data_IF_350433396755
#
_entry.id   IF_350433396755
#
_cell.length_a   1.000
_cell.length_b   1.000
_cell.length_c   1.000
_cell.angle_alpha   90.00
_cell.angle_beta   90.00
_cell.angle_gamma   90.00
#
_symmetry.space_group_name_H-M   'P 1'
#
loop_
_entity.id
_entity.type
_entity.pdbx_description
1 polymer ?
#
# COMPACT_ATOMS: atom_id res chain seq x y z
N UNK A 1 -34.35 -16.53 -48.05
CA UNK A 1 -35.07 -15.93 -47.15
C UNK A 1 -35.34 -14.43 -48.42
N UNK A 2 -36.25 -14.42 -49.25
CA UNK A 2 -37.33 -14.33 -49.65
C UNK A 2 -37.78 -12.78 -48.30
N UNK A 3 -38.27 -11.41 -48.62
CA UNK A 3 -39.69 -11.85 -49.39
C UNK A 3 -39.64 -10.08 -49.95
N UNK A 4 -40.72 -9.78 -51.43
CA UNK A 4 -41.08 -9.18 -52.21
C UNK A 4 -41.76 -7.91 -51.57
N UNK A 5 -42.18 -7.42 -52.23
CA UNK A 5 -43.20 -5.98 -52.99
C UNK A 5 -43.19 -4.73 -53.79
N UNK A 6 -43.26 -4.70 -54.78
CA UNK A 6 -44.73 -4.47 -55.49
C UNK A 6 -45.37 -3.45 -54.89
N UNK A 7 -45.26 -2.24 -55.98
CA UNK A 7 -46.18 -1.69 -56.94
C UNK A 7 -46.31 -0.74 -58.32
N UNK A 8 -47.08 -1.66 -58.99
CA UNK A 8 -46.96 -1.13 -60.49
C UNK A 8 -47.76 0.74 -60.45
N UNK A 9 -47.75 0.85 -61.90
CA UNK A 9 -48.37 1.44 -62.49
C UNK A 9 -48.21 1.47 -64.44
N UNK A 10 -48.40 1.44 -65.30
CA UNK A 10 -48.20 1.36 -66.55
C UNK A 10 -48.41 2.68 -67.18
N UNK A 11 -48.31 3.14 -68.10
CA UNK A 11 -48.77 4.03 -68.63
C UNK A 11 -48.23 3.50 -70.28
N UNK A 12 -49.37 3.43 -71.33
CA UNK A 12 -49.49 2.95 -72.51
C UNK A 12 -48.88 4.03 -73.56
N UNK A 13 -48.10 3.60 -74.30
CA UNK A 13 -47.51 4.81 -75.74
C UNK A 13 -48.58 4.78 -76.43
N UNK A 14 -49.76 5.25 -76.39
CA UNK A 14 -50.88 5.48 -77.60
C UNK A 14 -49.93 6.69 -78.37
N UNK A 15 -50.28 5.89 -79.79
CA UNK A 15 -49.27 6.72 -80.87
C UNK A 15 -50.27 7.54 -81.38
N UNK A 16 -49.87 8.75 -82.44
CA UNK A 16 -50.84 9.07 -83.17
C UNK A 16 -50.98 10.74 -82.86
N UNK A 17 -49.98 11.62 -83.63
CA UNK A 17 -50.83 12.89 -83.42
C UNK A 17 -49.87 14.35 -83.94
N UNK A 18 -49.89 14.54 -85.17
CA UNK A 18 -49.34 15.96 -85.69
C UNK A 18 -48.53 17.20 -85.24
N UNK A 19 -47.31 17.52 -86.26
CA UNK A 19 -46.61 18.36 -85.79
C UNK A 19 -47.37 19.60 -86.20
N UNK A 20 -47.84 20.09 -85.43
CA UNK A 20 -48.70 21.68 -85.39
C UNK A 20 -47.28 22.79 -84.24
N UNK A 21 -46.46 23.71 -85.25
CA UNK A 21 -45.80 24.47 -84.36
C UNK A 21 -46.44 25.67 -84.41
N UNK A 22 -46.30 25.33 -82.76
CA UNK A 22 -47.35 26.68 -81.99
C UNK A 22 -46.00 27.53 -81.77
N UNK A 23 -45.79 29.04 -82.39
CA UNK A 23 -45.04 29.46 -82.06
C UNK A 23 -46.19 30.78 -80.50
N UNK A 24 -45.63 30.19 -79.65
CA UNK A 24 -46.34 30.71 -78.32
C UNK A 24 -45.18 32.35 -78.39
N UNK A 25 -46.14 33.52 -78.60
CA UNK A 25 -45.94 34.21 -78.04
C UNK A 25 -46.40 34.84 -77.00
N UNK A 26 -45.39 34.64 -75.64
CA UNK A 26 -45.08 34.68 -74.37
C UNK A 26 -45.40 36.23 -74.14
N UNK A 27 -46.39 36.85 -72.82
CA UNK A 27 -46.74 37.88 -73.12
C UNK A 27 -45.93 38.74 -71.73
N UNK A 28 -45.09 40.17 -71.41
CA UNK A 28 -44.54 40.20 -71.14
C UNK A 28 -44.81 39.90 -69.07
N UNK A 29 -45.46 39.89 -68.83
CA UNK A 29 -46.08 39.17 -67.53
C UNK A 29 -45.24 38.02 -67.37
N UNK A 30 -45.38 37.08 -68.08
CA UNK A 30 -45.48 35.60 -68.12
C UNK A 30 -43.80 35.23 -68.26
N UNK A 31 -42.84 36.10 -68.39
CA UNK A 31 -41.70 36.54 -68.62
C UNK A 31 -41.08 36.96 -67.39
N UNK A 32 -41.36 38.07 -66.87
CA UNK A 32 -40.52 38.43 -65.28
C UNK A 32 -41.24 37.38 -64.44
N UNK A 33 -42.26 36.66 -64.72
CA UNK A 33 -42.72 35.43 -63.71
C UNK A 33 -41.48 34.47 -63.62
N UNK A 34 -41.35 34.21 -64.71
CA UNK A 34 -40.53 33.05 -65.09
C UNK A 34 -39.01 33.12 -65.36
N UNK A 35 -38.54 34.73 -64.89
CA UNK A 35 -37.19 35.27 -64.53
C UNK A 35 -37.04 35.44 -63.26
N UNK A 36 -38.48 35.57 -62.33
CA UNK A 36 -38.63 35.48 -60.95
C UNK A 36 -38.40 34.01 -60.25
N UNK A 37 -39.13 33.06 -60.90
CA UNK A 37 -39.18 31.56 -60.41
C UNK A 37 -37.68 31.28 -60.68
N UNK A 38 -37.30 31.55 -62.10
CA UNK A 38 -35.77 30.90 -61.59
C UNK A 38 -34.40 31.82 -61.02
N UNK A 39 -34.65 33.41 -60.57
CA UNK A 39 -34.04 33.69 -59.05
C UNK A 39 -34.18 32.60 -58.16
N UNK A 40 -35.79 32.60 -58.09
CA UNK A 40 -35.90 31.88 -56.47
C UNK A 40 -35.09 30.47 -56.51
N UNK A 41 -35.07 29.55 -57.84
CA UNK A 41 -34.66 28.27 -57.68
C UNK A 41 -33.46 28.80 -57.54
N UNK A 42 -32.29 29.01 -58.46
CA UNK A 42 -30.81 29.57 -58.39
C UNK A 42 -30.58 30.23 -56.34
N UNK A 43 -31.43 30.96 -55.82
CA UNK A 43 -31.40 30.98 -54.62
C UNK A 43 -31.48 29.52 -53.74
N UNK A 44 -32.81 28.74 -54.25
CA UNK A 44 -32.93 27.57 -53.44
C UNK A 44 -31.94 26.64 -53.75
N UNK A 45 -30.97 26.77 -54.76
CA UNK A 45 -29.76 25.58 -55.00
C UNK A 45 -28.84 26.36 -54.36
N UNK A 46 -28.43 27.39 -54.09
CA UNK A 46 -27.45 27.56 -53.21
C UNK A 46 -27.82 27.59 -52.02
N UNK A 47 -29.03 27.84 -51.52
CA UNK A 47 -28.98 27.52 -50.15
C UNK A 47 -29.36 26.18 -49.47
N UNK A 48 -29.62 25.27 -50.58
CA UNK A 48 -29.48 23.84 -50.65
C UNK A 48 -27.84 23.07 -50.32
N UNK A 49 -26.79 23.85 -51.19
CA UNK A 49 -25.38 23.52 -51.28
C UNK A 49 -24.98 23.80 -49.64
N UNK A 50 -25.40 25.34 -49.30
CA UNK A 50 -25.04 25.84 -48.42
C UNK A 50 -25.39 24.89 -46.92
N UNK A 51 -26.47 24.36 -46.83
CA UNK A 51 -27.43 23.62 -46.06
C UNK A 51 -26.58 22.07 -45.63
N UNK A 52 -26.19 21.81 -47.25
CA UNK A 52 -25.41 20.63 -47.01
C UNK A 52 -23.90 20.77 -46.89
N UNK A 53 -23.06 21.77 -46.75
CA UNK A 53 -21.66 22.04 -46.15
C UNK A 53 -21.98 22.20 -45.13
N UNK A 54 -23.14 22.95 -44.17
CA UNK A 54 -23.14 23.12 -42.99
C UNK A 54 -23.21 21.95 -42.00
N UNK A 55 -24.13 21.44 -42.71
CA UNK A 55 -24.86 19.46 -42.36
C UNK A 55 -23.37 18.43 -41.96
N UNK A 56 -22.35 18.81 -43.42
CA UNK A 56 -21.28 18.36 -42.97
C UNK A 56 -20.47 18.67 -42.17
N UNK A 57 -20.10 19.94 -42.24
CA UNK A 57 -19.41 20.33 -40.86
C UNK A 57 -20.16 20.08 -39.79
N UNK A 58 -21.53 19.94 -39.59
CA UNK A 58 -21.83 19.67 -37.77
C UNK A 58 -21.85 18.16 -37.68
N UNK A 59 -21.54 17.40 -38.88
CA UNK A 59 -21.30 16.22 -38.48
C UNK A 59 -19.64 15.92 -38.50
N UNK A 60 -18.88 16.57 -38.77
CA UNK A 60 -17.51 16.69 -38.58
C UNK A 60 -16.97 16.68 -36.89
N UNK A 61 -17.63 18.15 -37.02
CA UNK A 61 -17.82 18.63 -34.79
C UNK A 61 -18.43 17.59 -34.05
N UNK A 62 -19.45 17.24 -34.82
CA UNK A 62 -19.81 16.37 -33.89
C UNK A 62 -19.13 14.84 -33.40
N UNK A 63 -18.48 14.79 -34.61
CA UNK A 63 -17.22 13.25 -34.62
C UNK A 63 -16.03 13.57 -33.84
N UNK A 64 -15.49 14.72 -34.45
CA UNK A 64 -14.62 15.47 -32.86
C UNK A 64 -14.97 15.39 -31.84
N UNK A 65 -16.14 16.18 -31.28
CA UNK A 65 -16.52 16.33 -29.83
C UNK A 65 -16.94 14.83 -29.73
N UNK A 66 -17.62 13.61 -30.16
CA UNK A 66 -17.33 12.35 -29.62
C UNK A 66 -16.21 11.98 -29.27
N UNK A 67 -14.87 11.99 -30.26
CA UNK A 67 -13.57 11.37 -29.66
C UNK A 67 -13.14 12.34 -28.71
N UNK A 68 -13.29 13.73 -28.55
CA UNK A 68 -12.53 14.16 -27.46
C UNK A 68 -13.04 13.79 -25.98
N UNK A 69 -14.60 13.70 -26.07
CA UNK A 69 -15.40 13.04 -24.75
C UNK A 69 -14.72 11.57 -24.31
N UNK A 70 -14.39 10.75 -25.70
CA UNK A 70 -13.99 9.51 -25.24
C UNK A 70 -12.31 9.62 -24.43
N UNK A 71 -11.27 10.26 -25.27
CA UNK A 71 -10.42 10.24 -24.46
C UNK A 71 -10.14 11.34 -23.08
N UNK A 72 -11.15 12.05 -23.27
CA UNK A 72 -11.04 12.81 -21.70
C UNK A 72 -11.78 11.54 -20.51
N UNK A 73 -12.52 10.55 -20.98
CA UNK A 73 -12.88 9.29 -19.84
C UNK A 73 -11.75 8.72 -19.85
N UNK A 74 -10.96 8.16 -20.72
CA UNK A 74 -9.81 7.23 -20.88
C UNK A 74 -8.81 8.03 -20.04
N UNK A 75 -8.46 9.17 -20.45
CA UNK A 75 -7.57 9.85 -19.51
C UNK A 75 -7.88 10.35 -17.68
N UNK A 76 -9.17 10.41 -17.57
CA UNK A 76 -10.17 9.96 -16.37
C UNK A 76 -9.59 9.15 -15.65
N UNK A 77 -10.28 7.59 -16.13
CA UNK A 77 -10.17 6.90 -15.49
C UNK A 77 -8.48 6.44 -15.59
N UNK A 78 -7.83 6.41 -16.15
CA UNK A 78 -6.32 6.16 -15.87
C UNK A 78 -5.80 6.93 -14.41
N UNK A 79 -6.38 8.56 -14.75
CA UNK A 79 -5.68 8.91 -13.55
C UNK A 79 -6.16 8.50 -12.17
N UNK A 80 -7.93 7.91 -12.20
CA UNK A 80 -8.22 7.40 -11.13
C UNK A 80 -7.40 6.46 -10.47
N UNK A 81 -6.97 4.82 -11.42
CA UNK A 81 -6.42 4.22 -11.14
C UNK A 81 -4.76 4.42 -10.97
N UNK A 82 -4.49 5.25 -11.40
CA UNK A 82 -3.06 5.80 -10.79
C UNK A 82 -3.35 6.45 -9.64
N UNK A 83 -4.55 7.34 -8.92
CA UNK A 83 -4.62 7.09 -7.83
C UNK A 83 -4.70 6.65 -7.00
N UNK A 84 -5.73 5.69 -7.22
CA UNK A 84 -5.47 4.69 -6.35
C UNK A 84 -4.50 3.38 -5.89
N UNK A 85 -3.64 3.27 -7.12
CA UNK A 85 -2.45 2.68 -6.93
C UNK A 85 -1.25 3.48 -5.86
N UNK A 86 -1.50 4.92 -6.23
CA UNK A 86 -0.26 5.70 -5.20
C UNK A 86 -1.11 5.67 -3.93
N UNK A 87 -2.18 5.68 -3.89
CA UNK A 87 -3.03 5.89 -2.19
C UNK A 87 -2.75 4.59 -1.41
N UNK A 88 -2.69 3.23 -2.59
CA UNK A 88 -1.97 2.05 -2.05
C UNK A 88 -0.46 2.25 -1.37
N UNK A 89 0.14 2.35 -2.16
CA UNK A 89 2.02 2.47 -2.13
C UNK A 89 1.82 3.53 -0.74
N UNK A 90 1.05 4.87 -0.20
CA UNK A 90 1.47 5.43 0.26
C UNK A 90 0.91 4.46 2.14
N UNK A 91 -0.41 4.11 1.46
CA UNK A 91 -0.64 3.42 2.47
C UNK A 91 0.38 1.77 3.23
N UNK A 92 0.86 1.28 2.36
CA UNK A 92 1.88 0.28 2.17
C UNK A 92 2.91 1.11 2.97
N UNK A 93 3.95 2.65 2.65
CA UNK A 93 4.98 2.69 3.19
C UNK A 93 4.83 3.18 4.60
N UNK A 94 3.41 3.90 4.95
CA UNK A 94 3.11 4.52 6.33
C UNK A 94 2.61 2.95 7.06
N UNK A 95 3.14 2.04 6.54
CA UNK A 95 2.43 0.98 7.56
C UNK A 95 0.81 0.59 7.53
N UNK A 96 -0.04 1.83 6.90
CA UNK A 96 -1.09 1.11 7.78
C UNK A 96 -1.91 0.49 6.64
N UNK A 97 -2.30 -0.57 6.98
CA UNK A 97 -3.46 -1.30 6.38
C UNK A 97 -4.30 -0.78 4.95
N UNK A 98 -4.35 -0.93 3.69
CA UNK A 98 -5.11 -1.39 3.17
C UNK A 98 -6.02 -1.84 2.98
N UNK A 99 -7.40 -1.79 3.20
CA UNK A 99 -8.54 -3.07 2.92
C UNK A 99 -8.00 -4.14 1.96
N UNK A 100 -8.28 -5.36 2.33
CA UNK A 100 -8.04 -6.23 1.75
C UNK A 100 -6.94 -6.90 1.22
N UNK A 101 -5.60 -6.34 1.25
CA UNK A 101 -4.41 -7.40 1.03
C UNK A 101 -3.79 -7.47 2.42
N UNK A 102 -3.97 -8.57 3.21
CA UNK A 102 -3.21 -8.94 4.37
C UNK A 102 -1.38 -9.09 3.71
N UNK A 103 -1.19 -8.09 4.39
CA UNK A 103 0.56 -8.48 4.39
C UNK A 103 0.84 -9.59 4.87
N UNK A 104 1.20 -10.48 4.37
CA UNK A 104 2.15 -12.15 4.72
C UNK A 104 3.66 -11.75 5.15
N UNK A 105 3.29 -9.88 5.56
CA UNK A 105 4.62 -9.80 6.40
C UNK A 105 4.92 -10.16 8.20
N UNK A 106 4.30 -10.91 8.25
CA UNK A 106 4.36 -11.78 9.70
C UNK A 106 5.32 -13.23 9.34
N UNK A 107 5.19 -13.93 8.68
CA UNK A 107 6.21 -15.20 8.66
C UNK A 107 7.42 -15.27 7.90
N UNK A 108 7.93 -14.35 7.36
CA UNK A 108 9.08 -14.01 6.61
C UNK A 108 9.90 -13.73 7.25
N UNK A 109 9.58 -12.38 7.87
CA UNK A 109 10.44 -11.38 8.72
C UNK A 109 10.16 -11.94 9.92
N UNK A 110 9.46 -12.55 10.75
CA UNK A 110 9.75 -13.29 11.90
C UNK A 110 10.56 -14.48 11.84
N UNK A 111 10.44 -15.39 10.62
CA UNK A 111 11.48 -16.32 10.42
C UNK A 111 12.64 -15.78 10.40
N UNK A 112 13.31 -14.61 9.67
CA UNK A 112 14.64 -14.36 9.39
C UNK A 112 14.78 -13.70 10.77
N UNK A 113 13.76 -13.01 11.68
CA UNK A 113 14.12 -12.37 12.77
C UNK A 113 14.71 -13.86 14.00
N UNK A 114 13.97 -14.98 13.71
CA UNK A 114 14.35 -16.23 14.66
C UNK A 114 15.40 -16.88 13.91
N UNK A 115 15.89 -16.88 12.74
CA UNK A 115 17.15 -17.15 12.40
C UNK A 115 18.65 -16.32 12.71
N UNK A 116 18.16 -14.91 12.75
CA UNK A 116 19.34 -14.11 13.28
C UNK A 116 19.17 -14.22 15.13
N UNK A 117 18.45 -14.21 15.56
CA UNK A 117 18.47 -14.91 16.95
C UNK A 117 18.68 -16.28 17.16
N UNK A 118 18.46 -17.29 16.49
CA UNK A 118 19.25 -18.60 16.94
C UNK A 118 21.08 -18.36 16.53
N UNK A 119 21.38 -17.49 15.29
CA UNK A 119 22.65 -17.57 14.39
C UNK A 119 23.44 -16.70 15.83
N UNK A 120 22.74 -15.85 16.51
CA UNK A 120 23.12 -15.27 17.82
C UNK A 120 22.97 -16.12 18.81
N UNK A 121 22.42 -16.90 19.52
CA UNK A 121 22.28 -17.85 20.46
C UNK A 121 23.75 -18.96 19.95
N UNK A 122 23.19 -19.16 18.22
CA UNK A 122 24.69 -20.15 18.39
C UNK A 122 26.40 -19.33 18.30
N UNK A 123 26.18 -18.35 17.73
CA UNK A 123 27.72 -17.73 17.85
C UNK A 123 27.93 -17.35 19.41
N UNK A 124 27.28 -17.12 19.98
CA UNK A 124 27.45 -16.65 21.73
C UNK A 124 27.89 -17.75 22.47
N UNK A 125 26.96 -19.57 22.21
CA UNK A 125 27.51 -20.83 22.24
C UNK A 125 29.42 -21.03 22.00
N UNK A 126 29.27 -20.36 20.13
CA UNK A 126 31.03 -21.08 19.88
C UNK A 126 31.61 -19.90 20.53
N UNK A 127 31.49 -18.50 20.59
CA UNK A 127 32.18 -17.78 21.81
C UNK A 127 32.95 -18.40 22.92
N UNK A 128 31.80 -18.52 24.03
CA UNK A 128 32.16 -19.44 24.73
C UNK A 128 32.78 -20.57 24.76
N UNK A 129 32.29 -21.67 24.23
CA UNK A 129 33.58 -22.56 23.55
C UNK A 129 34.74 -22.36 23.12
N UNK A 130 35.02 -21.46 22.34
CA UNK A 130 36.21 -20.69 22.02
C UNK A 130 37.38 -20.11 22.98
N UNK A 131 36.29 -19.77 24.34
CA UNK A 131 37.41 -18.97 25.31
C UNK A 131 37.08 -20.39 26.27
N UNK A 132 37.17 -21.57 26.14
CA UNK A 132 37.12 -22.32 27.30
C UNK A 132 38.26 -23.53 26.56
N UNK A 133 38.30 -23.55 25.49
CA UNK A 133 39.04 -24.07 24.42
C UNK A 133 40.59 -22.99 24.09
N UNK A 134 40.65 -21.89 24.79
CA UNK A 134 41.82 -21.24 25.08
C UNK A 134 42.52 -21.30 26.33
N UNK A 135 41.62 -21.30 27.30
CA UNK A 135 42.04 -21.72 28.71
C UNK A 135 42.62 -23.12 28.45
N UNK A 136 42.29 -23.69 28.10
CA UNK A 136 42.78 -25.18 28.10
C UNK A 136 44.06 -25.11 27.63
N UNK A 137 44.10 -24.78 26.18
CA UNK A 137 45.17 -24.08 25.80
C UNK A 137 46.38 -23.65 26.03
N UNK A 138 46.40 -22.70 26.91
CA UNK A 138 46.98 -21.77 27.92
C UNK A 138 47.66 -23.00 28.68
N UNK A 139 46.95 -23.43 29.39
CA UNK A 139 47.19 -24.45 30.65
C UNK A 139 48.17 -25.46 29.81
N UNK A 140 47.98 -26.37 28.71
CA UNK A 140 48.69 -27.09 28.34
C UNK A 140 50.17 -26.54 28.15
N UNK A 141 50.14 -25.53 27.06
CA UNK A 141 51.39 -24.56 26.90
C UNK A 141 52.08 -24.06 27.85
N UNK A 142 51.84 -24.16 29.34
CA UNK A 142 52.46 -24.16 30.20
C UNK A 142 53.58 -25.33 31.05
N UNK A 143 53.37 -26.49 30.32
CA UNK A 143 53.41 -27.77 30.54
C UNK A 143 54.54 -28.39 29.81
N UNK A 144 54.01 -27.98 28.32
CA UNK A 144 55.28 -27.81 27.25
C UNK A 144 56.22 -27.43 27.24
N UNK A 145 57.83 -27.69 26.85
CA UNK A 145 59.26 -27.15 26.67
C UNK A 145 58.81 -26.53 25.32
N UNK A 146 58.19 -25.32 24.63
CA UNK A 146 58.28 -24.66 23.34
C UNK A 146 59.30 -23.29 23.76
N UNK A 147 59.97 -23.17 23.03
CA UNK A 147 60.61 -21.67 22.72
C UNK A 147 59.83 -20.54 23.30
N UNK A 148 60.77 -19.69 24.24
CA UNK A 148 60.29 -18.65 24.47
C UNK A 148 58.97 -17.33 23.65
N UNK A 149 59.89 -17.38 22.31
CA UNK A 149 58.88 -16.81 21.16
C UNK A 149 58.28 -17.23 20.88
N UNK A 150 58.07 -18.91 19.93
CA UNK A 150 56.87 -18.78 19.55
C UNK A 150 55.78 -19.60 20.74
N UNK A 151 56.01 -19.23 22.44
CA UNK A 151 54.93 -19.25 23.03
C UNK A 151 54.67 -18.08 23.34
N UNK A 152 55.39 -17.10 23.25
CA UNK A 152 54.52 -15.63 23.79
C UNK A 152 53.34 -15.03 21.94
N UNK A 153 53.82 -15.94 20.75
CA UNK A 153 53.36 -15.29 19.85
C UNK A 153 51.75 -16.83 19.75
N UNK A 154 51.72 -17.28 20.15
CA UNK A 154 51.03 -18.60 20.56
C UNK A 154 49.81 -18.03 21.93
N UNK A 155 50.22 -16.77 22.71
CA UNK A 155 49.74 -16.34 23.78
C UNK A 155 49.03 -15.02 23.14
N UNK A 156 49.78 -14.85 22.30
CA UNK A 156 48.83 -13.12 21.46
C UNK A 156 47.79 -13.78 20.58
N UNK A 157 48.54 -14.69 20.14
CA UNK A 157 46.57 -14.83 18.96
C UNK A 157 45.26 -15.39 19.99
N UNK A 158 46.32 -16.14 21.20
CA UNK A 158 44.86 -16.75 21.91
C UNK A 158 44.06 -15.22 23.02
N UNK A 159 44.96 -14.42 22.95
CA UNK A 159 44.48 -13.84 23.76
C UNK A 159 43.42 -12.36 22.79
N UNK A 160 43.87 -12.15 21.47
CA UNK A 160 43.40 -11.78 20.37
C UNK A 160 41.68 -12.33 20.21
N UNK A 161 42.00 -13.34 20.41
CA UNK A 161 40.84 -14.41 20.28
C UNK A 161 40.19 -14.66 20.83
N UNK A 162 40.14 -14.47 22.25
CA UNK A 162 39.22 -14.51 23.85
C UNK A 162 39.11 -12.70 23.70
N UNK A 163 39.60 -11.95 22.82
CA UNK A 163 39.18 -10.51 23.19
C UNK A 163 38.24 -10.35 22.09
N UNK A 164 38.16 -10.84 20.70
CA UNK A 164 36.97 -11.17 19.70
C UNK A 164 35.69 -11.76 19.99
N UNK A 165 36.12 -12.85 21.26
CA UNK A 165 34.87 -13.80 21.54
C UNK A 165 34.33 -12.58 22.22
N UNK A 166 34.70 -12.49 23.49
CA UNK A 166 33.66 -11.80 24.69
C UNK A 166 33.56 -10.62 23.91
N UNK A 167 34.08 -9.57 22.98
CA UNK A 167 33.35 -8.35 22.13
C UNK A 167 32.18 -9.36 21.65
N UNK A 168 31.72 -10.27 20.98
CA UNK A 168 30.79 -10.83 20.54
C UNK A 168 29.64 -10.97 21.32
N UNK A 169 30.22 -11.71 22.37
CA UNK A 169 29.04 -12.42 23.78
C UNK A 169 28.69 -10.76 24.27
N UNK A 170 29.60 -9.53 24.32
CA UNK A 170 29.10 -8.44 24.84
C UNK A 170 27.60 -7.82 23.51
N UNK A 171 28.19 -7.97 22.36
CA UNK A 171 27.15 -7.49 21.70
C UNK A 171 26.29 -8.55 21.06
N UNK A 172 26.10 -9.77 21.91
CA UNK A 172 24.62 -10.85 21.50
C UNK A 172 23.81 -10.55 22.88
N UNK A 173 24.53 -10.28 23.93
CA UNK A 173 24.23 -10.38 25.09
C UNK A 173 22.78 -8.82 25.51
N UNK A 174 22.73 -7.96 24.70
CA UNK A 174 21.73 -7.20 23.96
C UNK A 174 20.38 -7.48 23.92
N UNK A 175 20.57 -8.82 23.88
CA UNK A 175 18.84 -9.29 23.84
C UNK A 175 18.12 -10.84 23.90
N UNK A 176 18.93 -11.49 24.81
CA UNK A 176 18.18 -12.76 24.67
C UNK A 176 18.72 -13.77 26.45
N UNK A 177 18.05 -13.02 27.47
CA UNK A 177 17.74 -14.00 28.68
C UNK A 177 16.40 -14.70 28.45
N UNK A 178 16.16 -16.00 27.96
CA UNK A 178 14.87 -16.52 27.89
C UNK A 178 14.45 -16.93 29.72
N UNK A 179 15.11 -16.69 30.66
CA UNK A 179 14.54 -16.69 31.55
C UNK A 179 13.47 -16.53 32.13
N UNK A 180 13.89 -14.80 31.18
CA UNK A 180 12.86 -13.46 32.03
C UNK A 180 11.96 -13.41 30.62
N UNK A 181 11.39 -14.45 29.73
CA UNK A 181 10.65 -14.43 28.83
C UNK A 181 9.20 -14.15 29.42
N UNK A 182 8.85 -15.10 30.82
CA UNK A 182 7.66 -14.80 31.24
C UNK A 182 7.25 -13.49 31.92
N UNK A 183 8.71 -12.92 32.14
CA UNK A 183 8.27 -11.41 32.81
C UNK A 183 8.97 -10.16 32.12
N UNK A 184 9.25 -10.51 30.70
CA UNK A 184 8.98 -9.57 29.75
C UNK A 184 7.85 -9.36 29.17
N UNK A 185 6.34 -10.70 29.08
CA UNK A 185 5.49 -10.19 28.87
C UNK A 185 4.40 -9.87 30.41
N UNK A 186 4.83 -10.07 31.38
CA UNK A 186 4.71 -8.62 32.12
C UNK A 186 4.94 -7.60 32.79
N UNK A 187 6.31 -7.43 32.32
CA UNK A 187 6.49 -5.67 32.40
C UNK A 187 6.94 -5.40 31.27
N UNK A 188 6.75 -4.12 30.68
CA UNK A 188 7.12 -3.82 29.34
C UNK A 188 7.22 -1.87 29.66
N UNK A 189 7.85 -1.40 28.97
CA UNK A 189 8.06 -0.05 29.05
C UNK A 189 7.14 0.92 27.87
N UNK A 190 6.74 1.64 28.20
CA UNK A 190 6.20 2.84 27.35
C UNK A 190 7.00 3.45 26.57
N UNK A 191 7.14 3.36 25.00
CA UNK A 191 8.25 4.16 24.13
C UNK A 191 7.86 5.88 23.63
N UNK A 192 6.56 5.85 23.34
CA UNK A 192 6.47 6.60 23.42
C UNK A 192 4.57 6.62 23.35
N UNK A 193 4.18 7.87 23.84
CA UNK A 193 3.03 8.41 23.87
C UNK A 193 2.36 9.46 22.46
N UNK A 194 1.59 9.47 21.84
CA UNK A 194 0.74 10.48 21.31
C UNK A 194 -0.58 10.71 21.96
N UNK A 195 -0.98 12.02 22.38
CA UNK A 195 -1.80 12.43 23.23
C UNK A 195 -2.78 12.90 22.03
N UNK A 196 -2.26 13.20 21.16
CA UNK A 196 -3.52 13.33 19.85
C UNK A 196 -4.51 12.18 19.65
N UNK A 197 -3.62 11.38 19.11
CA UNK A 197 -4.31 9.82 19.03
C UNK A 197 -4.73 8.79 20.32
N UNK A 198 -4.40 9.71 21.33
CA UNK A 198 -4.26 8.59 22.44
C UNK A 198 -3.89 7.31 22.51
N UNK A 199 -2.85 7.13 21.74
CA UNK A 199 -1.98 5.89 21.71
C UNK A 199 -0.87 6.25 22.18
N UNK A 200 -0.55 4.46 23.11
CA UNK A 200 0.91 4.37 23.50
C UNK A 200 1.52 3.59 22.72
N UNK A 201 3.19 3.74 22.78
CA UNK A 201 3.69 2.56 21.95
C UNK A 201 4.65 1.95 23.12
N UNK A 202 3.89 0.38 23.12
CA UNK A 202 4.84 -0.38 24.30
C UNK A 202 5.82 -1.12 23.58
N UNK A 203 7.44 -1.46 24.39
CA UNK A 203 8.08 -2.19 24.12
C UNK A 203 7.95 -3.78 23.77
N UNK A 204 7.01 -3.90 23.82
CA UNK A 204 6.17 -5.72 23.88
C UNK A 204 5.64 -5.74 22.28
N UNK A 205 6.41 -6.84 21.53
CA UNK A 205 5.70 -7.18 19.87
C UNK A 205 4.99 -8.79 20.33
N UNK A 206 4.97 -9.36 18.81
CA UNK A 206 4.57 -10.65 18.58
C UNK A 206 5.44 -11.30 18.56
N UNK A 207 6.81 -10.95 18.86
CA UNK A 207 7.82 -12.19 19.46
C UNK A 207 7.97 -12.73 21.15
N UNK A 208 7.44 -11.80 21.43
CA UNK A 208 7.72 -11.92 23.45
C UNK A 208 6.02 -12.56 23.09
N UNK A 209 5.15 -13.03 22.59
CA UNK A 209 3.76 -13.32 23.02
C UNK A 209 2.28 -11.92 23.03
N UNK A 210 3.17 -11.04 22.43
CA UNK A 210 1.44 -9.83 22.43
C UNK A 210 0.74 -9.90 21.71
N UNK A 211 -0.51 -9.88 21.69
CA UNK A 211 -1.81 -9.93 20.70
C UNK A 211 -2.26 -8.76 20.89
N UNK A 212 -3.38 -8.69 19.67
CA UNK A 212 -4.28 -7.57 19.81
C UNK A 212 -5.57 -7.84 20.95
N UNK A 213 -5.29 -6.91 21.94
CA UNK A 213 -6.79 -7.42 22.26
C UNK A 213 -5.86 -7.64 24.06
N UNK A 214 -4.47 -7.62 24.17
CA UNK A 214 -4.43 -7.55 25.82
C UNK A 214 -4.69 -6.47 26.20
N UNK A 215 -4.65 -6.16 27.64
CA UNK A 215 -4.77 -5.28 28.67
C UNK A 215 -3.34 -5.30 28.91
N UNK A 216 -2.59 -3.99 29.20
CA UNK A 216 -1.85 -3.50 29.99
C UNK A 216 -1.67 -2.58 31.10
N UNK A 217 -1.68 -2.74 32.07
CA UNK A 217 -1.91 -1.53 33.22
C UNK A 217 -0.47 -0.69 33.78
N UNK A 218 -0.95 0.92 33.81
CA UNK A 218 0.34 1.80 33.70
C UNK A 218 0.11 2.10 35.41
N UNK A 219 1.07 2.35 35.94
CA UNK A 219 1.35 3.24 37.24
C UNK A 219 1.81 2.18 38.24
N UNK A 220 1.88 2.82 39.82
CA UNK A 220 1.93 2.19 40.84
C UNK A 220 0.64 1.57 41.62
N UNK A 221 -0.70 2.48 40.97
CA UNK A 221 -1.84 1.80 41.44
C UNK A 221 -2.67 1.57 40.50
N UNK A 222 -2.40 0.67 39.31
CA UNK A 222 -2.91 0.27 38.24
C UNK A 222 -4.19 1.07 37.58
N UNK A 223 -4.07 2.48 37.83
CA UNK A 223 -5.23 3.17 37.46
C UNK A 223 -5.47 3.36 36.14
N UNK A 224 -4.39 3.21 35.21
CA UNK A 224 -4.48 3.80 33.96
C UNK A 224 -4.63 2.24 33.00
N UNK A 225 -5.45 2.06 32.21
CA UNK A 225 -5.36 0.66 31.15
C UNK A 225 -5.13 0.93 29.74
N UNK A 226 -4.01 0.41 29.52
CA UNK A 226 -3.86 -0.01 27.84
C UNK A 226 -4.32 -0.74 27.33
N UNK A 227 -5.35 -1.14 26.27
CA UNK A 227 -5.61 -2.34 25.19
C UNK A 227 -4.96 -2.57 24.35
N UNK A 228 -3.70 -3.32 23.93
CA UNK A 228 -3.07 -3.39 22.57
C UNK A 228 -4.27 -3.26 21.31
N UNK A 229 -4.16 -2.73 19.89
CA UNK A 229 -5.11 -2.42 19.14
C UNK A 229 -3.98 -3.19 17.82
N UNK A 230 -2.85 -2.94 18.15
CA UNK A 230 -2.33 -3.28 16.65
C UNK A 230 -0.75 -4.19 17.30
N UNK A 231 -0.12 -5.12 16.95
CA UNK A 231 1.58 -5.54 17.37
C UNK A 231 1.80 -5.95 16.20
N UNK A 232 2.89 -5.57 16.12
CA UNK A 232 4.31 -5.82 15.41
C UNK A 232 5.46 -6.19 15.87
N UNK A 233 6.32 -7.03 15.60
CA UNK A 233 7.38 -8.33 15.95
C UNK A 233 7.74 -7.59 17.08
N UNK A 234 8.32 -6.59 16.99
CA UNK A 234 9.46 -5.88 18.63
C UNK A 234 8.62 -4.94 19.21
N UNK A 235 7.63 -4.25 19.00
CA UNK A 235 6.60 -3.25 19.07
C UNK A 235 5.34 -3.46 19.00
N UNK A 236 4.32 -2.73 20.28
CA UNK A 236 2.83 -2.75 19.83
C UNK A 236 2.47 -0.99 20.47
N UNK A 237 1.00 -1.03 19.33
CA UNK A 237 0.07 -0.11 19.89
C UNK A 237 -0.81 -0.16 20.78
N UNK A 238 -0.76 0.81 21.80
CA UNK A 238 -2.60 0.60 22.42
C UNK A 238 -3.06 1.27 22.95
N UNK A 239 -4.22 1.45 23.23
CA UNK A 239 -5.10 2.64 23.43
C UNK A 239 -5.79 2.94 24.65
N UNK A 240 -5.78 3.65 25.49
CA UNK A 240 -6.29 4.16 26.38
C UNK A 240 -7.86 3.18 26.78
N UNK A 241 -7.96 2.51 27.60
CA UNK A 241 -9.57 2.11 27.70
C UNK A 241 -9.74 3.02 29.01
N UNK A 242 -8.86 2.98 30.38
CA UNK A 242 -9.47 3.50 31.55
C UNK A 242 -8.32 4.41 31.69
N UNK A 243 -8.68 5.48 32.94
CA UNK A 243 -7.04 6.59 33.33
C UNK A 243 -7.17 7.91 32.08
N UNK A 244 -6.26 8.56 32.50
CA UNK A 244 -5.95 9.91 31.50
C UNK A 244 -4.83 9.26 30.78
N UNK A 245 -4.22 10.12 29.33
CA UNK A 245 -3.86 9.86 28.50
C UNK A 245 -2.37 10.96 29.55
N UNK A 246 -3.04 12.11 29.63
CA UNK A 246 -1.67 12.91 30.29
C UNK A 246 -0.94 12.75 31.10
N UNK A 247 -1.41 11.19 32.16
CA UNK A 247 -0.73 10.44 33.13
C UNK A 247 0.38 9.69 32.98
N UNK A 248 0.20 9.63 31.46
CA UNK A 248 1.61 8.40 30.28
C UNK A 248 2.75 8.84 29.92
N UNK A 249 3.91 8.43 30.32
CA UNK A 249 4.69 9.48 29.69
C UNK A 249 5.85 8.35 29.75
N UNK A 250 6.71 8.57 28.16
CA UNK A 250 7.43 7.43 27.75
C UNK A 250 8.64 7.62 28.85
N UNK A 251 8.93 6.03 29.20
CA UNK A 251 9.98 5.01 29.97
C UNK A 251 9.15 4.60 30.89
N UNK A 252 7.62 4.63 31.61
CA UNK A 252 6.53 4.41 32.59
C UNK A 252 6.71 2.77 32.30
N UNK A 253 6.61 2.24 33.03
CA UNK A 253 6.47 0.45 33.50
C UNK A 253 4.90 0.22 33.22
N UNK A 254 4.36 -0.98 32.67
CA UNK A 254 3.15 -1.17 31.79
C UNK A 254 3.05 -2.90 32.17
N UNK A 255 2.46 -3.48 33.43
CA UNK A 255 2.18 -4.66 33.49
C UNK A 255 0.77 -5.10 33.28
N UNK A 256 1.48 -6.70 32.17
CA UNK A 256 0.37 -7.54 32.00
C UNK A 256 -0.22 -8.49 32.91
N UNK A 257 -1.14 -7.97 33.13
CA UNK A 257 -2.23 -9.08 34.50
C UNK A 257 -3.48 -8.69 34.45
N UNK A 258 -4.44 -9.78 34.65
CA UNK A 258 -5.46 -9.31 35.47
C UNK A 258 -5.55 -8.72 37.14
N UNK A 259 -6.04 -7.49 37.61
CA UNK A 259 -6.34 -7.54 38.80
C UNK A 259 -6.49 -8.49 40.27
N UNK A 260 -5.64 -8.57 40.59
CA UNK A 260 -5.24 -8.93 41.60
C UNK A 260 -6.25 -8.87 42.70
N UNK A 261 -7.11 -8.95 43.09
CA UNK A 261 -7.64 -8.54 44.37
C UNK A 261 -6.72 -8.43 45.55
N UNK A 262 -7.12 -7.51 46.36
CA UNK A 262 -6.06 -7.30 47.31
C UNK A 262 -5.99 -8.34 48.12
N UNK A 263 -4.93 -9.17 48.13
CA UNK A 263 -4.59 -10.37 49.27
C UNK A 263 -4.69 -9.91 50.38
N UNK A 264 -5.41 -10.33 50.89
CA UNK A 264 -5.69 -10.61 51.96
C UNK A 264 -5.14 -11.60 52.92
N UNK A 265 -3.98 -11.01 52.76
CA UNK A 265 -2.38 -11.85 53.72
C UNK A 265 -2.17 -10.79 55.09
N UNK A 266 -3.28 -10.27 55.77
CA UNK A 266 -2.84 -9.89 56.90
C UNK A 266 -3.81 -11.02 58.18
N UNK A 267 -2.79 -11.92 58.20
CA UNK A 267 -2.68 -12.55 59.39
C UNK A 267 -1.39 -13.63 59.88
#
# INVERSE_FOLDING_TARGET
MVCSAENACADGTVSGGGAAGAVVTIRSNDAERLGELNRLREQALRDAERIKRLELELETSKRTAGRLEAELIEQKTKFQTESERFRQQQLWLAGVRAEGTVRKDGEREEQMLQAIGKLSENGVGLALDTVAFCNQVQLLLRELPIGKVRQAEVQLQLDDLVRKSRRLIAMAEISADPAKGVEALRTCRILAVDRELRVAILSVGSIKGAFAGMIYHVGKDRQEQLKLVSVRPSVAAAVLVRGSIENLSPGMEAAAGEERGPDESGR
#
